data_IF_192214749266
#
_entry.id   IF_192214749266
#
_cell.length_a   1.000
_cell.length_b   1.000
_cell.length_c   1.000
_cell.angle_alpha   90.00
_cell.angle_beta   90.00
_cell.angle_gamma   90.00
#
_symmetry.space_group_name_H-M   'P 1'
#
loop_
_entity.id
_entity.type
_entity.pdbx_description
1 polymer ?
#
# COMPACT_ATOMS: atom_id res chain seq x y z
N UNK A 1 0.62 -17.80 8.33
CA UNK A 1 -0.53 -17.26 7.86
C UNK A 1 -1.62 -18.22 7.80
N UNK A 2 -2.97 -18.09 8.48
CA UNK A 2 -3.70 -19.36 8.55
C UNK A 2 -4.72 -18.58 7.20
N UNK A 3 -5.08 -19.53 5.91
CA UNK A 3 -6.08 -19.28 4.87
C UNK A 3 -5.68 -18.72 3.55
N UNK A 4 -4.05 -18.50 3.50
CA UNK A 4 -3.36 -17.62 2.31
C UNK A 4 -4.06 -19.04 1.01
N UNK A 5 -4.21 -18.77 0.13
CA UNK A 5 -4.43 -19.75 -0.99
C UNK A 5 -3.60 -19.60 -2.21
N UNK A 6 -3.59 -20.53 -3.21
CA UNK A 6 -2.66 -19.32 -4.18
C UNK A 6 -2.84 -18.74 -5.08
N UNK A 7 -4.56 -18.46 -5.48
CA UNK A 7 -4.92 -17.17 -5.88
C UNK A 7 -4.56 -16.06 -5.46
N UNK A 8 -4.18 -15.95 -4.02
CA UNK A 8 -4.30 -14.74 -2.71
C UNK A 8 -2.33 -14.38 -3.11
N UNK A 9 -1.79 -15.00 -3.85
CA UNK A 9 0.01 -15.17 -4.14
C UNK A 9 -0.32 -13.98 -5.40
N UNK A 10 0.90 -12.83 -5.17
CA UNK A 10 1.21 -12.54 -6.19
C UNK A 10 1.24 -13.14 -8.09
N UNK A 11 0.75 -12.47 -8.73
CA UNK A 11 0.60 -13.48 -10.46
C UNK A 11 1.91 -13.75 -10.85
N UNK A 12 3.18 -13.09 -10.53
CA UNK A 12 4.36 -13.42 -10.97
C UNK A 12 4.89 -14.96 -10.39
N UNK A 13 4.43 -14.88 -8.88
CA UNK A 13 5.00 -16.35 -7.81
C UNK A 13 3.97 -17.18 -8.70
N UNK A 14 2.99 -17.39 -9.48
CA UNK A 14 1.78 -18.04 -10.16
C UNK A 14 2.93 -18.81 -11.74
N UNK A 15 3.81 -18.25 -12.01
CA UNK A 15 3.75 -19.27 -13.23
C UNK A 15 4.85 -20.00 -13.43
N UNK A 16 4.82 -20.67 -14.05
CA UNK A 16 5.29 -21.63 -14.35
C UNK A 16 7.00 -21.51 -15.07
N UNK A 17 7.29 -20.70 -15.46
CA UNK A 17 8.36 -20.13 -15.98
C UNK A 17 9.23 -20.39 -14.71
N UNK A 18 10.62 -21.08 -14.78
CA UNK A 18 11.67 -20.30 -13.94
C UNK A 18 12.52 -19.73 -14.16
N UNK A 19 12.44 -18.91 -15.85
CA UNK A 19 13.32 -18.27 -16.07
C UNK A 19 12.55 -16.45 -16.19
N UNK A 20 11.34 -16.37 -15.26
CA UNK A 20 10.43 -15.25 -15.18
C UNK A 20 11.33 -13.89 -14.80
N UNK A 21 11.62 -12.98 -15.45
CA UNK A 21 11.94 -11.78 -15.02
C UNK A 21 11.38 -11.58 -13.23
N UNK A 22 10.59 -11.54 -13.26
CA UNK A 22 9.97 -10.91 -11.86
C UNK A 22 10.37 -12.15 -10.89
N UNK A 23 10.54 -13.52 -11.10
CA UNK A 23 10.76 -14.18 -9.78
C UNK A 23 12.59 -14.00 -9.47
N UNK A 24 13.37 -13.71 -11.18
CA UNK A 24 14.57 -13.80 -10.71
C UNK A 24 14.50 -12.37 -10.05
N UNK A 25 14.32 -11.35 -10.43
CA UNK A 25 14.41 -9.94 -9.28
C UNK A 25 14.08 -10.17 -7.91
N UNK A 26 12.88 -10.62 -7.75
CA UNK A 26 12.60 -10.74 -6.18
C UNK A 26 13.17 -11.87 -5.63
N UNK A 27 13.92 -12.56 -5.87
CA UNK A 27 15.22 -13.71 -5.65
C UNK A 27 16.36 -12.55 -5.10
N UNK A 28 16.44 -11.73 -6.28
CA UNK A 28 17.98 -11.17 -6.05
C UNK A 28 17.52 -9.88 -4.66
N UNK A 29 16.41 -9.49 -4.73
CA UNK A 29 15.87 -8.73 -3.75
C UNK A 29 15.92 -8.78 -2.20
N UNK A 30 15.52 -10.11 -2.16
CA UNK A 30 15.87 -11.10 -0.99
C UNK A 30 16.54 -11.52 -0.44
N UNK A 31 17.94 -11.65 -1.52
CA UNK A 31 19.23 -12.04 -0.82
C UNK A 31 20.08 -10.87 -0.50
N UNK A 32 19.52 -9.50 -1.24
CA UNK A 32 19.98 -8.47 -0.40
C UNK A 32 19.71 -7.63 0.74
N UNK A 33 18.07 -8.19 0.96
CA UNK A 33 17.83 -7.73 2.23
C UNK A 33 18.52 -8.50 3.24
N UNK A 34 18.46 -9.54 3.13
CA UNK A 34 19.34 -10.26 4.59
C UNK A 34 20.90 -10.12 4.52
N UNK A 35 21.52 -9.02 3.27
CA UNK A 35 22.97 -8.65 4.10
C UNK A 35 22.85 -7.36 3.84
N UNK A 36 21.36 -6.41 4.39
CA UNK A 36 21.49 -4.97 4.66
C UNK A 36 21.49 -4.98 6.08
N UNK A 37 21.81 -3.87 6.78
CA UNK A 37 21.84 -3.76 8.40
C UNK A 37 20.72 -3.41 9.00
N UNK A 38 19.51 -3.44 8.26
CA UNK A 38 18.41 -3.48 8.71
C UNK A 38 17.40 -2.93 7.67
N UNK A 39 15.92 -3.42 7.98
CA UNK A 39 14.57 -3.42 7.04
C UNK A 39 13.64 -2.45 7.64
N UNK A 40 13.56 -1.44 6.70
CA UNK A 40 12.29 -0.42 7.43
C UNK A 40 11.03 -0.97 6.48
N UNK A 41 9.85 -1.31 7.55
CA UNK A 41 8.70 -1.45 6.63
C UNK A 41 7.54 -0.40 7.12
N UNK A 42 7.26 0.28 5.93
CA UNK A 42 5.69 0.99 6.84
C UNK A 42 4.28 -0.38 6.77
N UNK A 43 4.60 -0.62 8.24
CA UNK A 43 3.56 -1.04 9.05
C UNK A 43 3.49 -0.67 10.37
N UNK A 44 2.85 -1.03 11.21
CA UNK A 44 2.83 -1.32 12.36
C UNK A 44 2.67 -2.44 13.39
N UNK A 45 3.38 -2.39 14.12
CA UNK A 45 3.68 -3.86 15.22
C UNK A 45 2.06 -4.54 15.85
N UNK A 46 0.81 -3.51 16.06
CA UNK A 46 -0.41 -4.40 16.64
C UNK A 46 -0.84 -4.80 15.26
N UNK A 47 -0.61 -4.53 13.93
CA UNK A 47 -1.24 -4.33 12.78
C UNK A 47 -1.05 -6.37 12.14
N UNK A 48 0.70 -6.29 11.92
CA UNK A 48 1.20 -7.78 11.59
C UNK A 48 2.14 -8.39 12.67
N UNK A 49 2.03 -8.16 14.03
CA UNK A 49 2.78 -8.85 14.80
C UNK A 49 3.53 -10.43 14.40
N UNK A 50 2.84 -11.40 14.56
CA UNK A 50 2.98 -12.85 14.10
C UNK A 50 3.87 -12.61 12.79
N UNK A 51 3.49 -11.33 11.84
CA UNK A 51 4.77 -11.71 10.43
C UNK A 51 5.72 -11.14 10.51
N UNK A 52 5.80 -9.63 11.73
CA UNK A 52 7.20 -9.15 12.18
C UNK A 52 7.82 -10.21 12.92
N UNK A 53 7.90 -10.83 13.89
CA UNK A 53 8.00 -12.09 14.57
C UNK A 53 8.62 -13.14 13.82
N UNK A 54 7.84 -13.37 12.22
CA UNK A 54 8.58 -14.82 12.07
C UNK A 54 9.85 -13.68 10.81
N UNK A 55 9.37 -12.63 10.20
CA UNK A 55 10.74 -11.91 9.45
C UNK A 55 12.06 -11.91 10.60
N UNK A 56 11.56 -11.30 11.82
CA UNK A 56 13.29 -11.10 12.66
C UNK A 56 13.72 -12.45 13.04
N UNK A 57 12.97 -13.41 12.66
CA UNK A 57 14.12 -14.59 12.50
C UNK A 57 14.68 -15.04 11.42
N UNK A 58 14.60 -14.29 10.37
CA UNK A 58 15.38 -14.25 8.24
C UNK A 58 15.68 -13.50 8.25
N UNK A 59 15.46 -12.20 8.82
CA UNK A 59 16.69 -11.21 8.27
C UNK A 59 17.31 -10.43 9.30
N UNK A 60 18.09 -9.08 9.25
CA UNK A 60 18.81 -8.04 10.15
C UNK A 60 17.40 -7.22 10.86
N UNK A 61 17.50 -6.76 11.61
CA UNK A 61 16.51 -6.02 12.16
C UNK A 61 15.73 -5.07 11.64
N UNK A 62 14.53 -5.39 11.91
CA UNK A 62 13.07 -4.87 11.89
C UNK A 62 12.57 -3.72 12.23
N UNK A 63 12.12 -2.71 11.52
CA UNK A 63 11.52 -1.33 12.08
C UNK A 63 10.88 -1.31 11.39
N UNK A 64 9.50 -1.04 12.33
CA UNK A 64 8.31 -0.17 11.84
C UNK A 64 7.74 1.44 11.62
N UNK A 65 7.56 1.92 10.60
CA UNK A 65 7.45 3.44 10.58
C UNK A 65 6.30 4.06 10.10
N UNK A 66 5.09 3.02 10.20
CA UNK A 66 3.63 3.47 10.15
C UNK A 66 3.08 3.64 11.12
N UNK A 67 1.70 4.18 11.03
CA UNK A 67 1.13 4.99 10.36
C UNK A 67 2.26 6.24 10.27
N UNK A 68 3.01 6.43 9.32
CA UNK A 68 3.61 8.01 9.03
C UNK A 68 2.89 9.12 9.70
N UNK A 69 1.44 9.39 9.21
CA UNK A 69 1.17 10.27 9.24
C UNK A 69 0.18 10.78 10.82
N UNK A 70 0.42 10.22 11.39
CA UNK A 70 0.43 10.45 12.74
C UNK A 70 1.60 10.29 13.84
N UNK A 71 2.51 9.56 13.17
CA UNK A 71 3.96 10.11 13.75
C UNK A 71 4.37 11.76 13.60
N UNK A 72 4.09 11.73 12.14
CA UNK A 72 4.04 13.24 11.41
C UNK A 72 3.72 14.49 12.83
N UNK A 73 2.34 14.13 12.87
CA UNK A 73 1.20 14.99 13.74
C UNK A 73 1.90 15.34 15.43
N UNK A 74 3.39 13.69 16.07
CA UNK A 74 3.84 14.18 16.94
C UNK A 74 5.11 15.45 17.08
N UNK A 75 5.44 15.34 15.50
CA UNK A 75 6.96 16.51 15.58
C UNK A 75 6.50 17.70 15.72
N UNK A 76 7.11 18.49 16.84
CA UNK A 76 7.40 19.87 16.78
C UNK A 76 8.66 20.89 15.84
N UNK A 77 8.36 20.60 14.39
CA UNK A 77 9.23 21.00 13.71
C UNK A 77 9.14 21.36 12.28
N UNK A 78 8.34 22.82 12.47
CA UNK A 78 8.45 23.24 11.07
C UNK A 78 8.52 22.87 9.70
N UNK A 79 10.07 22.74 9.76
CA UNK A 79 10.83 22.29 8.80
C UNK A 79 10.29 21.08 7.56
N UNK A 80 10.04 20.09 8.77
CA UNK A 80 9.63 19.16 7.86
C UNK A 80 7.68 18.90 7.57
N UNK A 81 7.62 20.00 7.45
CA UNK A 81 6.35 20.42 6.88
C UNK A 81 6.14 20.54 5.33
N UNK A 82 7.32 20.83 5.14
CA UNK A 82 8.17 21.02 3.82
C UNK A 82 8.10 19.58 2.96
N UNK A 83 8.12 18.32 3.62
CA UNK A 83 8.38 17.24 3.09
C UNK A 83 7.33 16.78 2.85
N UNK A 84 6.16 16.83 1.49
CA UNK A 84 5.40 16.82 1.48
C UNK A 84 5.59 14.74 1.12
N UNK A 85 4.41 14.47 1.50
CA UNK A 85 4.15 12.98 1.36
C UNK A 85 3.22 12.23 -0.22
N UNK A 86 3.01 12.96 -1.25
CA UNK A 86 2.58 13.44 -2.51
C UNK A 86 3.41 13.42 -3.83
N UNK A 87 3.80 12.81 -4.20
CA UNK A 87 4.01 13.11 -5.74
C UNK A 87 3.59 14.14 -6.56
N UNK A 88 2.60 14.87 -6.15
CA UNK A 88 0.91 15.21 -6.73
C UNK A 88 0.98 16.72 -6.04
N UNK A 89 0.73 17.72 -7.35
CA UNK A 89 0.29 18.82 -6.41
C UNK A 89 -1.36 18.12 -5.95
N UNK A 90 -1.38 18.82 -4.65
CA UNK A 90 -3.07 18.62 -3.73
C UNK A 90 -4.04 19.79 -4.50
N UNK A 91 -4.99 19.41 -4.72
CA UNK A 91 -6.10 19.62 -5.57
C UNK A 91 -7.18 19.94 -4.45
N UNK A 92 -7.19 21.22 -4.09
CA UNK A 92 -8.11 21.36 -2.77
C UNK A 92 -9.67 21.58 -2.95
N UNK A 93 -9.99 21.87 -4.03
CA UNK A 93 -11.70 22.05 -5.04
C UNK A 93 -12.03 20.53 -4.52
N UNK A 94 -11.76 19.36 -4.58
CA UNK A 94 -12.26 17.99 -3.88
C UNK A 94 -12.77 18.06 -2.39
N UNK A 95 -11.51 18.65 -1.38
CA UNK A 95 -12.13 19.50 -0.13
C UNK A 95 -13.05 20.10 0.29
N UNK A 96 -13.18 21.40 -0.75
CA UNK A 96 -14.38 22.17 -0.84
C UNK A 96 -15.67 21.77 -1.14
N UNK A 97 -16.18 20.52 -2.20
CA UNK A 97 -16.81 19.99 -2.29
C UNK A 97 -17.74 19.02 -1.45
N UNK A 98 -16.49 18.18 -0.61
CA UNK A 98 -16.74 17.24 0.25
C UNK A 98 -17.23 18.08 1.75
N UNK A 99 -17.15 19.34 1.92
CA UNK A 99 -17.85 20.58 2.87
C UNK A 99 -19.31 20.46 2.82
N UNK A 100 -19.57 20.13 1.28
CA UNK A 100 -21.55 20.51 0.97
C UNK A 100 -22.12 19.15 0.97
N UNK A 101 -21.24 18.25 1.62
CA UNK A 101 -21.74 16.91 1.28
C UNK A 101 -22.24 16.67 3.32
N UNK A 102 -23.46 15.43 3.55
CA UNK A 102 -23.78 15.73 4.72
C UNK A 102 -22.85 13.99 5.27
N UNK A 103 -22.08 14.37 6.46
CA UNK A 103 -21.25 13.12 7.16
C UNK A 103 -21.59 11.77 7.02
N UNK A 104 -20.69 10.76 6.45
CA UNK A 104 -20.52 9.89 5.56
C UNK A 104 -21.65 9.69 4.78
N UNK A 105 -21.69 10.40 3.91
CA UNK A 105 -22.87 10.26 2.49
C UNK A 105 -21.82 10.01 1.51
N UNK A 106 -20.67 10.30 1.46
CA UNK A 106 -19.47 10.28 0.24
C UNK A 106 -18.62 8.93 0.27
N UNK A 107 -18.76 7.85 -0.94
CA UNK A 107 -17.70 7.14 -1.07
C UNK A 107 -16.39 7.29 -1.86
N UNK A 108 -15.42 7.39 -1.00
CA UNK A 108 -14.10 7.30 -1.51
C UNK A 108 -13.67 6.26 -2.54
N UNK A 109 -13.36 6.28 -3.92
CA UNK A 109 -12.70 5.48 -4.92
C UNK A 109 -11.41 5.63 -5.49
N UNK A 110 -10.35 4.52 -5.32
CA UNK A 110 -8.99 4.76 -6.34
C UNK A 110 -8.27 3.37 -6.13
N UNK A 111 -8.23 3.10 -7.03
CA UNK A 111 -7.54 1.67 -7.35
C UNK A 111 -5.97 2.08 -7.53
N UNK A 112 -5.32 2.98 -7.00
CA UNK A 112 -3.83 3.21 -6.96
C UNK A 112 -3.08 3.32 -8.49
N UNK A 113 -2.19 3.74 -8.40
CA UNK A 113 -1.35 4.02 -9.60
C UNK A 113 -1.03 3.12 -10.62
N UNK A 114 -1.20 1.76 -10.70
CA UNK A 114 -0.68 0.43 -11.10
C UNK A 114 -1.98 -0.14 -11.82
N UNK A 115 -3.21 0.18 -11.58
CA UNK A 115 -4.26 -0.80 -11.69
C UNK A 115 -4.86 -0.14 -13.01
N UNK A 116 -4.87 -1.26 -14.21
CA UNK A 116 -5.52 -1.10 -15.62
C UNK A 116 -6.71 -1.38 -15.31
N UNK A 117 -7.77 -0.61 -15.28
CA UNK A 117 -9.37 -1.26 -15.88
C UNK A 117 -9.38 -1.25 -17.22
N UNK A 118 -10.29 -2.09 -18.07
CA UNK A 118 -10.70 -2.27 -19.22
C UNK A 118 -12.06 -1.19 -19.51
N UNK A 119 -12.30 -0.50 -20.04
CA UNK A 119 -13.34 0.11 -20.81
C UNK A 119 -14.45 -0.56 -20.31
N UNK A 120 -14.70 -1.87 -20.82
CA UNK A 120 -15.86 -2.66 -19.91
C UNK A 120 -16.47 -2.54 -18.73
N UNK A 121 -15.22 -3.25 -17.88
CA UNK A 121 -14.88 -3.51 -16.36
C UNK A 121 -15.38 -1.71 -16.05
N UNK A 122 -14.96 -0.45 -16.62
CA UNK A 122 -15.22 1.08 -16.06
C UNK A 122 -16.55 1.29 -16.26
N UNK A 123 -17.43 0.83 -17.36
CA UNK A 123 -18.77 0.90 -17.34
C UNK A 123 -19.71 0.16 -16.58
N UNK A 124 -19.06 -0.91 -16.12
CA UNK A 124 -19.72 -2.04 -15.15
C UNK A 124 -19.93 -1.44 -13.86
N UNK A 125 -18.44 -1.05 -13.39
CA UNK A 125 -17.69 0.00 -12.27
C UNK A 125 -19.23 0.96 -12.17
N UNK A 126 -19.08 1.91 -13.39
CA UNK A 126 -20.03 3.32 -13.22
C UNK A 126 -21.43 2.74 -13.17
N UNK A 127 -21.90 2.09 -13.40
CA UNK A 127 -23.13 1.42 -13.96
C UNK A 127 -23.70 0.85 -11.87
N UNK A 128 -22.54 0.13 -11.22
CA UNK A 128 -22.63 -0.19 -10.01
C UNK A 128 -23.16 0.63 -9.10
N UNK A 129 -22.05 1.71 -9.09
CA UNK A 129 -21.80 2.87 -8.65
C UNK A 129 -23.45 3.66 -8.61
N UNK A 130 -24.00 4.02 -10.04
CA UNK A 130 -25.20 4.91 -9.96
C UNK A 130 -26.51 4.03 -9.71
N UNK A 131 -26.36 2.87 -9.37
CA UNK A 131 -27.66 2.34 -8.67
C UNK A 131 -27.12 1.80 -7.18
N UNK A 132 -26.11 2.39 -6.26
CA UNK A 132 -25.97 2.84 -5.11
C UNK A 132 -27.31 3.89 -4.69
N UNK A 133 -28.04 3.36 -4.28
CA UNK A 133 -29.52 4.07 -3.22
C UNK A 133 -28.96 4.34 -1.94
#
# INVERSE_FOLDING_TARGET
>A
MKGIRLKDLPSFLRTTDLSDFMIDFVFGEIEKARRASAIIFYTFENSEHNVLEALSSMFPPIYTIGPLHLLMNQINDDSLKLIGSNLWKEEPECLEWLNTKEPNSVVYVNFGNITVMTPNQMVEFAWGLANIN
#
